data_IF_418281240462
#
_entry.id   IF_418281240462
#
_cell.length_a   1.000
_cell.length_b   1.000
_cell.length_c   1.000
_cell.angle_alpha   90.00
_cell.angle_beta   90.00
_cell.angle_gamma   90.00
#
_symmetry.space_group_name_H-M   'P 1'
#
loop_
_entity.id
_entity.type
_entity.pdbx_description
1 polymer ?
#
# COMPACT_ATOMS: atom_id res chain seq x y z
N UNK A 1 3.05 15.80 -18.60
CA UNK A 1 3.76 14.82 -18.09
C UNK A 1 2.84 13.50 -18.37
N UNK A 2 3.18 12.61 -18.94
CA UNK A 2 2.90 11.29 -18.71
C UNK A 2 2.31 10.96 -17.33
N UNK A 3 1.49 10.31 -16.85
CA UNK A 3 1.26 10.28 -15.40
C UNK A 3 1.58 8.85 -15.29
N UNK A 4 1.60 7.86 -16.09
CA UNK A 4 1.62 6.48 -15.82
C UNK A 4 2.80 5.90 -16.70
N UNK A 5 3.94 5.69 -15.90
CA UNK A 5 4.61 4.60 -16.01
C UNK A 5 4.16 3.06 -15.91
N UNK A 6 3.98 2.41 -16.88
CA UNK A 6 3.24 1.30 -15.83
C UNK A 6 4.52 0.31 -15.46
N UNK A 7 3.73 0.16 -14.12
CA UNK A 7 4.82 -1.03 -13.00
C UNK A 7 3.93 -2.42 -12.75
N UNK A 8 4.75 -3.30 -12.73
CA UNK A 8 3.92 -4.36 -12.06
C UNK A 8 3.70 -4.64 -10.99
N UNK A 9 3.67 -3.68 -9.80
CA UNK A 9 3.66 -3.79 -8.88
C UNK A 9 2.55 -3.60 -8.55
N UNK A 10 2.02 -4.53 -7.48
CA UNK A 10 0.45 -5.31 -6.86
C UNK A 10 0.32 -4.58 -5.35
N UNK A 11 -0.69 -4.30 -5.09
CA UNK A 11 -0.96 -3.81 -3.59
C UNK A 11 -1.63 -4.12 -3.25
N UNK A 12 -2.05 -5.47 -1.98
CA UNK A 12 -2.72 -6.00 -1.34
C UNK A 12 -3.64 -5.82 0.27
N UNK A 13 -3.44 -4.20 0.04
CA UNK A 13 -3.83 -3.26 0.84
C UNK A 13 -5.74 -3.76 1.46
N UNK A 14 -5.84 -3.91 0.61
CA UNK A 14 -7.62 -3.89 0.48
C UNK A 14 -8.02 -5.04 1.53
N UNK A 15 -7.27 -6.35 0.66
CA UNK A 15 -7.14 -7.51 1.51
C UNK A 15 -6.39 -7.57 3.10
N UNK A 16 -5.76 -7.38 3.32
CA UNK A 16 -5.27 -6.70 4.62
C UNK A 16 -6.10 -6.23 5.23
N UNK A 17 -6.41 -4.92 5.22
CA UNK A 17 -7.84 -4.82 5.61
C UNK A 17 -8.90 -5.33 6.48
N UNK A 18 -9.35 -5.82 5.00
CA UNK A 18 -10.54 -6.58 5.38
C UNK A 18 -10.12 -7.52 6.17
N UNK A 19 -9.66 -8.19 6.30
CA UNK A 19 -8.46 -9.64 7.33
C UNK A 19 -8.88 -8.87 8.53
N UNK A 20 -8.77 -7.61 9.01
CA UNK A 20 -8.26 -7.29 10.09
C UNK A 20 -9.59 -6.28 10.80
N UNK A 21 -10.19 -6.09 10.00
CA UNK A 21 -11.94 -5.33 10.11
C UNK A 21 -11.37 -3.75 10.12
N UNK A 22 -10.04 -3.51 9.52
CA UNK A 22 -9.38 -2.43 9.64
C UNK A 22 -9.84 -1.49 8.57
N UNK A 23 -10.37 -0.21 9.17
CA UNK A 23 -10.08 1.17 7.86
C UNK A 23 -9.32 1.56 7.13
N UNK A 24 -9.38 2.03 6.01
CA UNK A 24 -8.20 2.92 5.40
C UNK A 24 -7.66 4.27 5.92
N UNK A 25 -9.10 4.87 6.69
CA UNK A 25 -8.65 6.14 7.81
C UNK A 25 -8.04 5.70 8.86
N UNK A 26 -8.44 4.43 9.62
CA UNK A 26 -7.64 4.23 10.84
C UNK A 26 -6.24 4.32 10.55
N UNK A 27 -6.08 2.88 9.51
CA UNK A 27 -4.78 2.71 9.10
C UNK A 27 -3.74 4.39 8.73
N UNK A 28 -4.47 5.25 7.66
CA UNK A 28 -3.91 6.58 7.69
C UNK A 28 -3.63 7.40 9.18
N UNK A 29 -4.56 7.59 10.17
CA UNK A 29 -4.26 7.57 11.42
C UNK A 29 -2.37 7.00 11.95
N UNK A 30 -2.94 5.88 12.28
CA UNK A 30 -1.47 4.61 12.58
C UNK A 30 -0.47 4.77 12.09
N UNK A 31 -0.37 4.87 10.90
CA UNK A 31 0.71 5.13 9.70
C UNK A 31 1.31 7.13 9.78
N UNK A 32 0.92 7.81 10.10
CA UNK A 32 1.25 9.25 9.90
C UNK A 32 1.07 9.77 8.52
N UNK A 33 0.07 9.44 7.96
CA UNK A 33 -0.03 9.62 6.57
C UNK A 33 -1.58 10.40 5.82
N UNK A 34 -1.76 10.51 4.83
CA UNK A 34 -3.18 10.93 4.53
C UNK A 34 -3.99 9.59 4.07
N UNK A 35 -4.89 9.68 4.25
CA UNK A 35 -6.01 8.67 3.52
C UNK A 35 -5.72 8.54 2.00
N UNK A 36 -5.71 10.19 1.16
CA UNK A 36 -4.92 10.05 -0.35
C UNK A 36 -4.15 9.11 -0.44
N UNK A 37 -2.87 9.55 0.06
CA UNK A 37 -1.51 8.90 0.03
C UNK A 37 -1.74 7.24 0.27
N UNK A 38 -2.51 6.66 0.81
CA UNK A 38 -2.77 4.82 0.83
C UNK A 38 -4.21 4.82 -0.06
N UNK A 39 -4.91 5.62 -0.55
CA UNK A 39 -5.73 5.19 -1.45
C UNK A 39 -4.94 5.16 -2.95
N UNK A 40 -4.48 6.46 -3.11
CA UNK A 40 -3.17 6.10 -4.43
C UNK A 40 -2.13 4.63 -4.77
N UNK A 41 -2.01 4.32 -3.21
CA UNK A 41 -0.84 3.07 -2.77
C UNK A 41 -1.91 2.24 -2.91
N UNK A 42 -3.30 1.82 -2.43
CA UNK A 42 -4.34 0.72 -2.59
C UNK A 42 -4.44 0.42 -3.85
N UNK A 43 -4.76 1.32 -4.91
CA UNK A 43 -5.54 1.53 -6.09
C UNK A 43 -3.92 1.03 -7.32
N UNK A 44 -2.63 0.96 -6.83
CA UNK A 44 -1.80 0.44 -7.76
C UNK A 44 -1.45 1.44 -8.49
N UNK A 45 -1.72 2.72 -7.67
CA UNK A 45 -1.42 4.37 -8.32
C UNK A 45 -0.02 4.71 -8.25
N UNK A 46 0.48 4.34 -7.33
CA UNK A 46 1.55 5.01 -6.23
C UNK A 46 2.64 4.81 -7.13
N UNK A 47 3.83 5.81 -7.94
CA UNK A 47 4.90 5.48 -8.04
C UNK A 47 6.12 5.45 -7.15
N UNK A 48 6.27 5.89 -6.05
CA UNK A 48 6.92 5.68 -4.94
C UNK A 48 6.66 5.46 -3.83
N UNK A 49 6.88 4.52 -2.67
CA UNK A 49 7.03 4.74 -1.13
C UNK A 49 8.07 4.76 -0.56
N UNK A 50 7.66 5.94 0.36
CA UNK A 50 9.22 5.82 1.47
C UNK A 50 9.24 4.12 2.26
N UNK A 51 9.86 3.91 2.15
CA UNK A 51 10.33 2.46 3.28
C UNK A 51 9.88 2.95 4.90
N UNK A 52 10.03 4.58 5.09
CA UNK A 52 9.44 4.54 6.87
C UNK A 52 8.02 4.35 6.27
N UNK A 53 7.44 4.73 5.27
CA UNK A 53 5.82 4.15 5.27
C UNK A 53 5.47 3.15 4.95
N UNK A 54 6.47 2.23 4.48
CA UNK A 54 6.35 1.07 3.91
C UNK A 54 5.93 0.16 5.38
N UNK A 55 7.64 0.44 6.07
CA UNK A 55 7.76 -0.03 7.21
C UNK A 55 6.49 -0.19 8.44
N UNK A 56 5.96 1.46 8.63
CA UNK A 56 4.79 1.38 9.51
C UNK A 56 3.49 0.72 9.22
N UNK A 57 3.26 0.46 7.81
CA UNK A 57 2.08 0.23 7.43
C UNK A 57 2.62 -1.71 7.60
N UNK A 58 3.65 -2.14 7.75
CA UNK A 58 3.62 -3.28 7.97
C UNK A 58 3.50 -3.50 9.58
N UNK A 59 4.10 -2.40 10.36
CA UNK A 59 4.19 -2.84 11.36
C UNK A 59 2.13 -2.79 12.07
N UNK A 60 1.96 -1.80 11.36
CA UNK A 60 0.15 -1.43 11.87
C UNK A 60 -0.73 -2.96 11.44
N UNK A 61 -0.60 -3.10 10.64
CA UNK A 61 -1.25 -4.20 10.04
C UNK A 61 -0.42 -5.60 9.88
N UNK A 62 0.84 -5.68 11.18
CA UNK A 62 1.63 -6.95 11.47
C UNK A 62 1.52 -8.03 10.46
N UNK A 63 1.92 -6.94 9.04
CA UNK A 63 2.45 -8.17 7.58
C UNK A 63 3.76 -7.71 7.36
N UNK A 64 4.47 -8.78 6.31
CA UNK A 64 5.39 -8.75 5.84
C UNK A 64 5.18 -7.77 4.35
N UNK A 65 6.12 -7.47 3.58
CA UNK A 65 6.28 -7.03 2.45
C UNK A 65 5.72 -7.76 1.28
N UNK A 66 6.06 -8.66 1.50
CA UNK A 66 5.13 -9.25 0.42
C UNK A 66 3.77 -9.97 0.74
N UNK A 67 3.11 -9.79 1.92
CA UNK A 67 1.90 -9.14 2.18
C UNK A 67 1.47 -8.70 1.51
N UNK A 68 1.91 -7.33 1.52
CA UNK A 68 1.79 -6.31 1.26
C UNK A 68 2.05 -5.46 -0.19
N UNK A 69 2.71 -6.44 -1.04
CA UNK A 69 3.40 -6.14 -2.20
C UNK A 69 3.62 -7.15 -2.77
N UNK A 70 3.26 -7.73 -4.11
CA UNK A 70 4.02 -8.45 -5.07
C UNK A 70 4.26 -7.99 -6.23
N UNK A 71 4.94 -8.25 -7.09
CA UNK A 71 5.48 -7.98 -8.62
C UNK A 71 4.83 -9.19 -9.18
N UNK A 72 3.96 -8.83 -10.43
CA UNK A 72 3.27 -9.60 -11.77
C UNK A 72 4.74 -9.75 -12.49
N UNK A 73 4.90 -11.33 -12.87
CA UNK A 73 5.88 -11.37 -13.81
C UNK A 73 5.86 -10.70 -14.94
N UNK A 74 7.29 -10.70 -15.85
CA UNK A 74 7.14 -10.07 -16.94
C UNK A 74 6.61 -10.94 -17.80
N UNK A 75 5.82 -10.23 -18.55
CA UNK A 75 5.34 -11.10 -19.88
C UNK A 75 6.59 -11.42 -20.89
#
# INVERSE_FOLDING_TARGET
MPVDEPHRIVCHLDRLLEQRGMTLAALAEAVGVTVVNLSILKNNRAKAIRYSTLTAICDALECTVGDLLSIEPAA
#
